data_IF_492926501949
#
_entry.id   IF_492926501949
#
_cell.length_a   1.000
_cell.length_b   1.000
_cell.length_c   1.000
_cell.angle_alpha   90.00
_cell.angle_beta   90.00
_cell.angle_gamma   90.00
#
_symmetry.space_group_name_H-M   'P 1'
#
loop_
_entity.id
_entity.type
_entity.pdbx_description
1 polymer ?
#
# COMPACT_ATOMS: atom_id res chain seq x y z
N UNK A 1 5.28 -4.14 2.53
CA UNK A 1 4.79 -4.72 4.00
C UNK A 1 4.29 -3.43 4.81
N UNK A 2 4.12 -2.84 6.29
CA UNK A 2 3.60 -1.72 6.53
C UNK A 2 4.08 -1.10 7.57
N UNK A 3 4.90 -1.78 8.33
CA UNK A 3 5.52 -1.47 9.76
C UNK A 3 6.88 -2.19 9.50
N UNK A 4 7.30 -0.99 10.59
CA UNK A 4 9.44 -1.00 10.26
C UNK A 4 9.36 -2.82 11.11
N UNK A 5 10.53 -2.98 11.01
CA UNK A 5 10.99 -4.72 11.76
C UNK A 5 11.47 -4.33 13.22
N UNK A 6 12.48 -2.75 13.29
CA UNK A 6 12.11 -2.87 14.58
C UNK A 6 10.71 -2.39 15.64
N UNK A 7 9.58 -2.35 15.20
CA UNK A 7 8.56 -2.43 15.39
C UNK A 7 7.98 -3.72 15.96
N UNK A 8 8.30 -5.14 15.29
CA UNK A 8 8.29 -6.11 15.45
C UNK A 8 9.45 -6.72 16.72
N UNK A 9 10.63 -6.22 16.54
CA UNK A 9 11.35 -6.63 17.73
C UNK A 9 10.67 -5.92 19.36
N UNK A 10 10.71 -4.59 19.14
CA UNK A 10 10.25 -3.99 20.05
C UNK A 10 8.51 -4.67 20.55
N UNK A 11 8.08 -5.25 19.92
CA UNK A 11 6.64 -5.50 20.60
C UNK A 11 6.88 -7.15 21.09
N UNK A 12 7.93 -7.69 20.62
CA UNK A 12 8.33 -8.97 20.86
C UNK A 12 9.14 -9.09 22.89
N UNK A 13 9.95 -7.96 22.73
CA UNK A 13 10.52 -7.30 23.91
C UNK A 13 9.88 -7.14 25.07
N UNK A 14 8.90 -6.24 24.54
CA UNK A 14 7.60 -5.23 25.52
C UNK A 14 6.31 -5.49 24.90
N UNK A 15 5.64 -6.64 24.93
CA UNK A 15 4.02 -6.45 24.18
C UNK A 15 3.39 -5.60 24.70
N UNK A 16 3.12 -4.43 24.01
CA UNK A 16 1.78 -3.46 24.15
C UNK A 16 0.21 -3.86 24.20
N UNK A 17 -0.61 -4.71 24.74
CA UNK A 17 -1.52 -4.68 24.14
C UNK A 17 -2.56 -3.60 23.78
N UNK A 18 -3.70 -3.67 22.93
CA UNK A 18 -4.06 -3.14 22.52
C UNK A 18 -5.61 -3.41 22.29
N UNK A 19 -6.59 -3.09 22.94
CA UNK A 19 -8.39 -3.43 22.96
C UNK A 19 -8.39 -2.28 21.68
N UNK A 20 -8.48 -1.16 21.95
CA UNK A 20 -8.98 -0.23 20.34
C UNK A 20 -8.77 -1.11 18.93
N UNK A 21 -7.44 -1.96 18.60
CA UNK A 21 -7.00 -2.80 17.54
C UNK A 21 -7.82 -4.39 17.45
N UNK A 22 -8.19 -4.64 18.90
CA UNK A 22 -8.75 -5.89 18.95
C UNK A 22 -10.49 -5.61 18.56
N UNK A 23 -10.76 -4.75 18.92
CA UNK A 23 -12.23 -4.20 18.52
C UNK A 23 -12.52 -4.30 17.41
N UNK A 24 -11.58 -3.53 16.17
CA UNK A 24 -11.09 -3.24 15.11
C UNK A 24 -11.45 -4.62 14.36
N UNK A 25 -10.70 -5.11 15.02
CA UNK A 25 -10.12 -6.90 14.11
C UNK A 25 -11.16 -7.42 14.06
N UNK A 26 -12.21 -7.65 15.19
CA UNK A 26 -13.92 -8.53 15.54
C UNK A 26 -14.71 -7.84 14.73
N UNK A 27 -14.49 -6.97 14.36
CA UNK A 27 -15.61 -6.07 13.77
C UNK A 27 -15.67 -6.41 12.12
N UNK A 28 -14.24 -6.54 11.85
CA UNK A 28 -14.34 -6.83 10.29
C UNK A 28 -14.44 -8.39 10.04
N UNK A 29 -13.43 -8.91 10.69
CA UNK A 29 -13.33 -10.74 11.55
C UNK A 29 -13.54 -11.26 12.50
N UNK A 30 -14.93 -12.06 13.40
CA UNK A 30 -14.73 -12.33 14.25
C UNK A 30 -13.82 -13.37 15.11
N UNK A 31 -13.99 -14.52 13.40
CA UNK A 31 -12.67 -15.58 13.76
C UNK A 31 -11.19 -15.55 13.74
N UNK A 32 -10.75 -14.18 13.35
CA UNK A 32 -9.34 -13.73 13.37
C UNK A 32 -8.60 -13.65 14.34
N UNK A 33 -8.84 -13.23 15.41
CA UNK A 33 -8.30 -13.25 17.00
C UNK A 33 -7.95 -14.94 17.48
N UNK A 34 -6.63 -15.51 18.19
CA UNK A 34 -6.54 -16.22 18.85
C UNK A 34 -7.22 -16.10 20.05
N UNK A 35 -7.75 -17.42 20.59
CA UNK A 35 -8.15 -17.92 21.82
C UNK A 35 -7.55 -16.58 23.05
N UNK A 36 -6.47 -16.79 23.24
CA UNK A 36 -5.74 -15.89 24.34
C UNK A 36 -5.98 -14.46 23.69
N UNK A 37 -6.01 -13.94 22.47
CA UNK A 37 -6.10 -12.59 21.90
C UNK A 37 -7.64 -12.47 22.51
N UNK A 38 -8.48 -13.64 22.11
CA UNK A 38 -10.41 -13.40 23.12
C UNK A 38 -10.21 -13.09 24.67
N UNK A 39 -9.52 -14.45 24.92
CA UNK A 39 -9.73 -13.90 26.30
C UNK A 39 -9.24 -12.66 27.26
N UNK A 40 -7.95 -12.17 26.36
CA UNK A 40 -7.77 -10.64 26.96
C UNK A 40 -8.18 -9.53 26.13
N UNK A 41 -8.75 -9.65 25.02
CA UNK A 41 -9.91 -8.53 24.41
C UNK A 41 -8.99 -7.54 23.84
N UNK A 42 -7.62 -8.22 23.35
CA UNK A 42 -6.24 -7.13 23.33
C UNK A 42 -5.62 -7.79 22.13
N UNK A 43 -4.99 -7.27 21.27
CA UNK A 43 -4.26 -7.66 20.46
C UNK A 43 -2.78 -6.77 20.24
N UNK A 44 -1.52 -7.16 20.28
CA UNK A 44 -0.51 -6.54 19.69
C UNK A 44 -0.38 -5.75 18.47
N UNK A 45 -0.07 -4.85 18.52
CA UNK A 45 0.04 -3.59 17.24
C UNK A 45 0.98 -4.15 16.07
N UNK A 46 1.42 -5.22 16.11
CA UNK A 46 2.03 -5.45 14.58
C UNK A 46 1.01 -7.12 14.52
N UNK A 47 0.62 -7.99 15.40
CA UNK A 47 0.20 -8.91 14.87
C UNK A 47 -1.15 -8.04 14.30
N UNK A 48 -1.63 -6.81 14.62
CA UNK A 48 -2.88 -6.17 14.21
C UNK A 48 -2.73 -5.44 12.54
N UNK A 49 -1.24 -5.17 12.64
CA UNK A 49 -0.55 -4.87 11.10
C UNK A 49 -0.83 -5.78 10.09
N UNK A 50 -0.24 -6.87 10.67
CA UNK A 50 0.10 -8.21 9.81
C UNK A 50 -1.27 -8.89 9.59
N UNK A 51 -2.28 -8.98 10.56
CA UNK A 51 -3.47 -9.18 9.99
C UNK A 51 -3.98 -8.23 8.84
N UNK A 52 -4.54 -7.20 9.18
CA UNK A 52 -4.56 -5.80 8.37
C UNK A 52 -4.05 -6.74 6.80
N UNK A 53 -2.60 -6.50 6.95
CA UNK A 53 -1.94 -7.15 5.80
C UNK A 53 -2.52 -8.35 4.65
N UNK A 54 -2.89 -9.18 5.69
CA UNK A 54 -3.42 -10.40 5.21
C UNK A 54 -4.94 -9.96 4.07
N UNK A 55 -5.55 -9.00 4.95
CA UNK A 55 -6.96 -8.85 4.27
C UNK A 55 -6.84 -7.94 3.14
N UNK A 56 -6.01 -7.31 3.46
CA UNK A 56 -5.36 -6.07 2.04
C UNK A 56 -4.74 -6.81 0.81
N UNK A 57 -5.26 -6.35 0.10
CA UNK A 57 -4.02 -6.24 -1.05
C UNK A 57 -2.74 -6.14 -1.00
N UNK A 58 -2.32 -5.96 -0.02
CA UNK A 58 -0.59 -4.96 0.56
C UNK A 58 -0.11 -6.33 0.84
N UNK A 59 -0.77 -7.91 1.14
CA UNK A 59 0.18 -8.41 1.06
C UNK A 59 0.31 -9.96 -0.11
N UNK A 60 -0.64 -9.34 -1.37
CA UNK A 60 -0.86 -10.53 -2.53
C UNK A 60 -0.40 -9.19 -3.58
N UNK A 61 -0.19 -7.92 -3.50
CA UNK A 61 0.13 -7.32 -4.43
C UNK A 61 0.66 -6.16 -4.63
N UNK A 62 1.35 -6.16 -2.58
CA UNK A 62 2.46 -5.72 -2.43
C UNK A 62 2.15 -3.70 -2.48
N UNK A 63 0.70 -3.26 -2.74
CA UNK A 63 0.38 -2.02 -2.27
C UNK A 63 -1.32 -2.52 -1.70
N UNK A 64 -1.69 -0.86 -1.46
CA UNK A 64 -3.00 -1.24 -1.19
C UNK A 64 -3.83 0.73 -1.36
N UNK A 65 -4.79 0.57 -1.57
CA UNK A 65 -5.74 1.97 -1.91
C UNK A 65 -6.18 2.50 -0.17
N UNK A 66 -5.44 3.61 0.09
CA UNK A 66 -5.64 4.36 1.34
C UNK A 66 -7.57 5.07 1.12
N UNK A 67 -7.82 5.81 0.52
CA UNK A 67 -8.73 6.36 0.25
C UNK A 67 -8.45 7.38 -1.45
N UNK A 68 -9.79 7.66 -1.80
CA UNK A 68 -10.00 8.38 -3.33
C UNK A 68 -10.83 9.47 -2.92
N UNK A 69 -10.43 10.67 -3.28
CA UNK A 69 -11.38 11.71 -3.17
C UNK A 69 -11.65 12.10 -4.62
N UNK A 70 -12.78 12.36 -4.88
CA UNK A 70 -13.99 12.29 -6.30
C UNK A 70 -14.30 13.46 -5.99
N UNK A 71 -13.89 15.08 -6.39
CA UNK A 71 -14.75 16.00 -6.95
C UNK A 71 -15.65 16.07 -7.85
N UNK A 72 -16.49 15.04 -7.20
CA UNK A 72 -17.91 15.13 -8.57
C UNK A 72 -18.33 17.04 -7.85
N UNK A 73 -19.38 17.31 -8.74
CA UNK A 73 -19.87 18.51 -8.64
C UNK A 73 -21.14 18.21 -7.83
N UNK A 74 -21.07 17.57 -6.83
CA UNK A 74 -21.96 16.93 -5.69
C UNK A 74 -21.22 16.19 -4.86
N UNK A 75 -21.25 16.34 -3.40
CA UNK A 75 -20.50 15.37 -2.17
C UNK A 75 -20.85 13.99 -2.68
N UNK A 76 -19.71 12.94 -2.71
CA UNK A 76 -20.45 11.70 -2.28
C UNK A 76 -18.93 11.30 -1.39
N UNK A 77 -19.39 11.52 0.44
CA UNK A 77 -18.45 10.53 1.19
C UNK A 77 -18.13 9.02 1.14
N UNK A 78 -17.61 8.13 0.52
CA UNK A 78 -17.75 7.02 0.43
C UNK A 78 -16.09 6.59 1.17
N UNK A 79 -16.88 6.30 2.61
CA UNK A 79 -15.29 5.32 3.33
C UNK A 79 -15.68 3.89 2.50
N UNK A 80 -14.95 2.46 2.90
CA UNK A 80 -15.41 1.41 2.70
C UNK A 80 -14.04 0.45 1.83
N UNK A 81 -14.31 -0.69 2.48
CA UNK A 81 -13.88 -1.71 2.67
C UNK A 81 -13.58 -2.66 1.22
N UNK A 82 -12.21 -3.36 1.28
CA UNK A 82 -11.95 -4.27 0.36
C UNK A 82 -12.98 -5.36 -0.79
N UNK A 83 -12.69 -5.37 -1.47
CA UNK A 83 -13.83 -6.31 -2.60
C UNK A 83 -14.31 -5.73 -4.10
N UNK A 84 -13.16 -4.59 -4.58
CA UNK A 84 -13.62 -4.19 -5.55
C UNK A 84 -12.69 -3.60 -6.44
N UNK A 85 -11.63 -4.46 -6.39
CA UNK A 85 -9.86 -3.88 -6.97
C UNK A 85 -10.33 -2.75 -8.47
N UNK A 86 -11.15 -3.61 -9.43
CA UNK A 86 -11.36 -3.44 -10.64
C UNK A 86 -12.10 -2.47 -11.00
N UNK A 87 -13.38 -2.58 -10.04
CA UNK A 87 -14.50 -1.72 -9.98
C UNK A 87 -14.28 -0.17 -9.75
N UNK A 88 -13.52 -0.25 -8.44
CA UNK A 88 -12.79 1.04 -7.91
C UNK A 88 -11.80 1.73 -8.71
N UNK A 89 -10.78 1.14 -9.17
CA UNK A 89 -10.60 1.39 -10.15
C UNK A 89 -11.03 2.28 -12.22
N UNK A 90 -11.46 1.26 -12.06
CA UNK A 90 -13.06 1.78 -12.96
C UNK A 90 -13.59 3.08 -12.64
N UNK A 91 -14.18 3.02 -11.73
CA UNK A 91 -14.82 4.50 -11.01
C UNK A 91 -14.48 5.17 -11.20
N UNK A 92 -12.94 5.55 -10.95
CA UNK A 92 -11.92 6.44 -11.42
C UNK A 92 -11.00 7.07 -12.39
N UNK A 93 -11.17 5.63 -13.52
CA UNK A 93 -10.55 5.74 -15.04
C UNK A 93 -11.42 6.02 -16.14
N UNK A 94 -12.98 5.49 -15.79
CA UNK A 94 -13.69 5.50 -16.86
C UNK A 94 -14.53 6.54 -17.11
N UNK A 95 -13.92 7.56 -16.62
CA UNK A 95 -13.88 9.39 -17.28
C UNK A 95 -12.93 9.93 -18.28
N UNK A 96 -11.59 9.24 -18.12
CA UNK A 96 -10.42 9.79 -19.02
C UNK A 96 -9.19 8.65 -18.97
N UNK A 97 -9.74 7.59 -20.10
CA UNK A 97 -8.31 7.13 -20.83
C UNK A 97 -6.99 7.74 -20.93
N UNK A 98 -7.04 9.02 -21.18
CA UNK A 98 -5.91 9.89 -21.41
C UNK A 98 -5.46 10.27 -19.91
N UNK A 99 -6.46 10.05 -18.74
CA UNK A 99 -5.54 10.55 -17.69
C UNK A 99 -4.44 8.96 -17.07
N UNK A 100 -5.20 8.04 -17.30
CA UNK A 100 -4.94 6.70 -17.50
C UNK A 100 -3.71 6.83 -18.10
N UNK A 101 -3.34 6.41 -19.52
CA UNK A 101 -2.05 6.69 -20.08
C UNK A 101 -1.24 7.86 -19.31
N UNK A 102 -1.34 8.82 -18.83
CA UNK A 102 -0.53 9.92 -18.24
C UNK A 102 -0.04 8.97 -16.90
N UNK A 103 -0.86 8.96 -16.36
CA UNK A 103 -0.58 7.35 -14.82
C UNK A 103 0.63 6.64 -15.21
N UNK A 104 -0.01 6.07 -16.17
CA UNK A 104 0.81 4.43 -16.32
C UNK A 104 2.44 5.20 -16.82
N UNK A 105 2.60 6.13 -17.69
CA UNK A 105 3.50 6.87 -18.14
C UNK A 105 4.39 7.12 -17.05
N UNK A 106 4.04 8.02 -15.89
CA UNK A 106 4.21 8.96 -15.04
C UNK A 106 4.78 7.34 -13.81
N UNK A 107 4.15 6.44 -13.68
CA UNK A 107 4.80 5.19 -12.89
C UNK A 107 6.00 4.62 -13.40
N UNK A 108 5.98 4.25 -15.10
CA UNK A 108 6.99 4.18 -15.64
C UNK A 108 8.43 4.57 -15.44
N UNK A 109 8.14 6.01 -15.33
CA UNK A 109 8.90 7.26 -15.12
C UNK A 109 9.59 6.92 -13.65
N UNK A 110 8.38 6.53 -12.52
CA UNK A 110 9.14 6.81 -11.28
C UNK A 110 9.91 5.19 -11.02
N UNK A 111 9.29 4.11 -11.57
CA UNK A 111 10.50 2.51 -11.48
C UNK A 111 11.81 3.25 -11.94
N UNK A 112 11.60 3.79 -13.01
CA UNK A 112 13.33 3.59 -13.66
C UNK A 112 13.73 5.02 -13.10
N UNK A 113 13.71 5.32 -12.44
CA UNK A 113 14.55 6.54 -11.08
C UNK A 113 14.50 5.90 -10.01
N UNK A 114 13.42 4.90 -9.34
CA UNK A 114 13.97 4.03 -8.27
C UNK A 114 14.93 3.16 -8.38
N UNK A 115 14.92 2.70 -9.81
CA UNK A 115 15.79 1.61 -9.98
C UNK A 115 17.15 2.32 -9.71
N UNK A 116 17.48 3.26 -10.36
CA UNK A 116 19.01 4.03 -10.27
C UNK A 116 19.04 4.70 -8.67
N UNK A 117 17.86 5.18 -7.69
CA UNK A 117 18.30 6.15 -7.18
C UNK A 117 19.27 5.66 -5.95
N UNK A 118 20.43 5.59 -5.53
CA UNK A 118 21.11 5.79 -4.29
C UNK A 118 20.20 5.74 -3.37
N UNK A 119 19.63 6.69 -3.05
CA UNK A 119 18.57 6.85 -1.86
C UNK A 119 17.94 5.93 -2.02
N UNK A 120 16.92 5.08 -2.93
CA UNK A 120 15.70 4.31 -3.08
C UNK A 120 16.71 3.01 -2.30
N UNK A 121 17.76 2.67 -3.00
CA UNK A 121 18.69 1.56 -3.01
C UNK A 121 19.13 1.41 -1.33
N UNK A 122 19.56 2.62 -0.44
CA UNK A 122 19.68 2.14 0.62
C UNK A 122 18.57 2.30 1.97
N UNK A 123 17.33 2.76 1.49
CA UNK A 123 16.58 3.04 2.58
C UNK A 123 15.38 2.13 2.25
N UNK A 124 15.14 1.49 3.92
CA UNK A 124 13.97 0.43 3.76
C UNK A 124 12.40 1.93 3.92
N UNK A 125 12.03 1.36 2.69
CA UNK A 125 10.80 2.29 2.34
C UNK A 125 9.69 2.14 2.58
N UNK A 126 9.17 2.10 3.94
CA UNK A 126 8.02 1.50 4.88
C UNK A 126 6.69 3.00 4.72
N UNK A 127 5.55 2.62 4.63
CA UNK A 127 4.68 3.66 4.84
C UNK A 127 4.34 5.04 3.77
N UNK A 128 5.46 4.56 3.02
CA UNK A 128 4.71 5.72 1.78
C UNK A 128 4.04 5.37 0.90
N UNK A 129 3.26 6.70 0.35
CA UNK A 129 2.27 6.64 -0.71
C UNK A 129 2.42 7.04 -2.06
N UNK A 130 1.82 6.20 -2.93
CA UNK A 130 1.75 7.30 -4.33
C UNK A 130 0.72 7.66 -4.08
N UNK A 131 0.69 9.44 -4.77
CA UNK A 131 -0.32 10.33 -4.34
C UNK A 131 -0.73 10.15 -6.11
N UNK A 132 -2.23 9.56 -7.03
CA UNK A 132 -2.95 10.33 -7.79
C UNK A 132 -3.63 11.37 -8.12
N UNK A 133 -3.74 12.01 -8.86
CA UNK A 133 -3.83 13.63 -9.01
C UNK A 133 -3.96 13.98 -10.27
N UNK A 134 -5.32 13.85 -11.16
CA UNK A 134 -5.66 14.51 -12.10
C UNK A 134 -6.79 15.37 -11.71
N UNK A 135 -6.77 16.01 -13.30
CA UNK A 135 -8.01 17.38 -13.21
C UNK A 135 -8.86 17.41 -14.43
N UNK A 136 -9.98 18.34 -14.45
CA UNK A 136 -10.74 18.00 -15.75
C UNK A 136 -9.78 18.81 -17.05
N UNK A 137 -8.65 18.74 -17.11
CA UNK A 137 -7.64 19.74 -18.14
C UNK A 137 -7.07 18.26 -18.30
N UNK A 138 -7.53 17.18 -18.25
CA UNK A 138 -6.36 16.14 -18.67
C UNK A 138 -4.42 15.66 -17.70
N UNK A 139 -4.86 17.06 -16.94
CA UNK A 139 -3.47 16.80 -16.14
C UNK A 139 -2.98 15.76 -14.93
N UNK A 140 -2.44 14.42 -15.50
CA UNK A 140 -2.52 13.33 -14.69
C UNK A 140 -1.02 13.35 -14.25
N UNK A 141 -0.90 13.01 -12.57
CA UNK A 141 0.44 13.12 -12.07
C UNK A 141 0.41 12.61 -11.11
N UNK A 142 1.52 12.00 -10.85
CA UNK A 142 2.05 11.02 -9.50
C UNK A 142 3.18 11.56 -8.49
N UNK A 143 3.16 11.22 -7.43
CA UNK A 143 4.09 11.44 -6.68
C UNK A 143 3.97 10.71 -5.53
N UNK A 144 5.51 10.22 -5.21
CA UNK A 144 5.47 9.63 -3.27
C UNK A 144 5.28 10.71 -2.75
N UNK A 145 4.92 10.60 -1.39
CA UNK A 145 4.79 11.10 -0.08
C UNK A 145 5.13 9.83 0.63
N UNK A 146 4.73 10.93 2.35
CA UNK A 146 4.43 10.19 3.94
C UNK A 146 6.34 9.21 3.54
N UNK A 147 7.08 9.69 3.95
CA UNK A 147 8.59 9.18 4.13
C UNK A 147 9.01 9.03 5.77
N UNK A 148 7.61 9.35 6.65
CA UNK A 148 8.06 9.56 7.96
C UNK A 148 8.44 7.80 8.49
N UNK A 149 7.96 6.86 7.92
CA UNK A 149 8.77 5.76 8.18
C UNK A 149 10.14 5.13 7.39
N UNK A 150 10.31 6.02 6.86
CA UNK A 150 11.74 5.76 5.82
C UNK A 150 12.85 6.00 6.28
N UNK A 151 13.42 4.17 6.47
CA UNK A 151 14.69 4.71 7.28
C UNK A 151 15.71 4.61 6.51
N UNK A 152 16.97 4.39 6.71
CA UNK A 152 18.15 4.11 6.29
C UNK A 152 18.54 2.52 6.28
N UNK A 153 19.53 2.48 5.78
CA UNK A 153 20.00 0.48 5.71
C UNK A 153 21.35 0.65 6.89
N UNK A 154 21.77 -0.28 7.42
CA UNK A 154 23.41 -0.46 7.80
C UNK A 154 24.34 0.42 6.64
N UNK A 155 25.45 0.67 6.85
CA UNK A 155 26.39 1.46 5.46
C UNK A 155 26.52 0.25 5.36
N UNK A 156 26.39 0.61 3.72
CA UNK A 156 27.17 -0.65 2.41
C UNK A 156 25.62 -1.63 2.63
N UNK A 157 24.51 -1.38 2.83
CA UNK A 157 23.84 -2.43 2.84
C UNK A 157 22.71 -2.02 1.46
N UNK A 158 22.10 -2.68 0.85
CA UNK A 158 20.75 -2.06 -0.04
C UNK A 158 19.90 -3.22 -0.17
N UNK A 159 18.86 -2.93 -0.73
CA UNK A 159 17.75 -3.42 -0.69
C UNK A 159 17.32 -3.65 -2.33
N UNK A 160 16.63 -4.86 -2.83
CA UNK A 160 16.21 -4.88 -4.16
C UNK A 160 14.87 -4.69 -4.34
N UNK A 161 13.89 -4.29 -3.22
CA UNK A 161 12.64 -3.74 -3.26
C UNK A 161 11.51 -4.72 -4.31
N UNK A 162 11.84 -5.96 -4.08
CA UNK A 162 11.31 -6.50 -5.47
C UNK A 162 10.98 -7.68 -4.92
N UNK A 163 11.71 -8.51 -3.86
CA UNK A 163 11.91 -9.81 -3.36
C UNK A 163 11.08 -9.74 -2.15
N UNK A 164 10.70 -11.20 -1.37
CA UNK A 164 9.96 -11.27 -0.38
C UNK A 164 10.49 -10.92 0.61
N UNK A 165 9.64 -9.97 1.81
CA UNK A 165 10.05 -10.10 3.15
C UNK A 165 10.17 -10.92 3.51
N UNK A 166 11.41 -11.25 4.68
CA UNK A 166 11.86 -12.03 5.46
C UNK A 166 12.34 -11.45 6.77
N UNK A 167 11.48 -11.57 7.81
CA UNK A 167 12.57 -11.22 9.43
C UNK A 167 14.07 -11.65 8.84
N UNK A 168 14.58 -10.42 9.19
CA UNK A 168 16.10 -9.83 9.07
C UNK A 168 16.57 -9.48 7.79
N UNK A 169 15.95 -9.71 6.37
CA UNK A 169 15.96 -8.90 5.31
C UNK A 169 15.80 -8.04 5.28
N UNK A 170 14.90 -6.89 6.05
CA UNK A 170 14.30 -5.57 6.25
C UNK A 170 13.58 -5.25 4.32
N UNK A 171 13.20 -6.33 3.42
CA UNK A 171 12.82 -5.91 2.07
C UNK A 171 10.95 -5.56 2.43
N UNK A 172 10.85 -4.50 1.87
CA UNK A 172 9.46 -3.58 1.76
C UNK A 172 8.76 -4.38 0.49
N UNK A 173 9.12 -4.40 -0.54
CA UNK A 173 8.23 -5.11 -1.60
C UNK A 173 8.05 -3.93 -2.35
N UNK A 174 8.74 -2.86 -2.08
CA UNK A 174 7.92 -1.46 -2.85
C UNK A 174 7.75 -1.54 -4.37
N UNK A 175 8.84 -2.49 -5.09
CA UNK A 175 8.85 -1.84 -6.28
C UNK A 175 8.35 -3.45 -6.90
N UNK A 176 7.82 -4.59 -6.34
CA UNK A 176 6.73 -5.12 -6.50
C UNK A 176 5.73 -4.70 -6.36
N UNK A 177 4.95 -3.62 -5.48
CA UNK A 177 4.02 -3.43 -5.76
C UNK A 177 3.61 -2.24 -6.79
N UNK A 178 4.44 -1.74 -7.13
CA UNK A 178 4.56 -0.93 -8.46
C UNK A 178 4.65 -1.63 -9.39
N UNK A 179 5.54 -2.55 -9.84
CA UNK A 179 5.17 -3.48 -10.90
C UNK A 179 3.67 -4.07 -10.80
N UNK A 180 2.92 -4.52 -10.21
CA UNK A 180 1.75 -4.86 -10.00
C UNK A 180 0.80 -3.67 -10.56
N UNK A 181 1.22 -2.46 -9.64
CA UNK A 181 0.39 -1.32 -10.22
C UNK A 181 0.03 -1.18 -11.65
N UNK A 182 1.51 -1.08 -12.27
CA UNK A 182 1.54 -0.85 -13.07
C UNK A 182 1.15 -1.72 -14.34
N UNK A 183 1.12 -3.23 -13.91
CA UNK A 183 0.25 -4.09 -14.78
C UNK A 183 -1.07 -3.97 -15.00
N UNK A 184 -1.66 -3.80 -13.73
CA UNK A 184 -3.32 -3.52 -13.27
C UNK A 184 -3.70 -2.32 -14.88
N UNK A 185 -3.33 -1.40 -14.16
CA UNK A 185 -3.15 -0.18 -15.35
C UNK A 185 -3.02 -0.18 -16.70
N UNK A 186 -1.76 -0.91 -16.89
CA UNK A 186 -1.23 -1.23 -18.41
C UNK A 186 -2.84 -2.37 -18.68
N UNK A 187 -3.51 -3.20 -17.98
CA UNK A 187 -4.64 -4.42 -18.58
C UNK A 187 -5.86 -3.41 -18.39
N UNK A 188 -6.13 -2.65 -17.15
CA UNK A 188 -7.11 -1.97 -17.80
C UNK A 188 -6.92 -0.75 -19.11
N UNK A 189 -5.99 -0.11 -19.49
CA UNK A 189 -6.04 1.16 -20.61
C UNK A 189 -6.62 -0.48 -21.82
N UNK A 190 -5.94 -1.58 -22.32
CA UNK A 190 -5.74 -2.39 -23.17
C UNK A 190 -7.48 -2.97 -23.14
N UNK A 191 -8.60 -3.13 -22.17
CA UNK A 191 -9.39 -3.19 -21.98
C UNK A 191 -10.76 -2.30 -22.50
N UNK A 192 -10.25 -1.00 -22.81
CA UNK A 192 -10.89 0.02 -23.38
C UNK A 192 -11.13 0.30 -24.65
N UNK A 193 -9.74 -0.51 -25.11
CA UNK A 193 -10.08 -0.65 -26.93
C UNK A 193 -10.63 -1.27 -27.04
N UNK A 194 -11.53 -2.08 -26.93
CA UNK A 194 -12.28 -3.52 -27.62
C UNK A 194 -13.44 -3.31 -27.55
N UNK A 195 -14.09 -1.80 -26.86
CA UNK A 195 -15.16 -1.65 -26.88
C UNK A 195 -16.07 -0.64 -27.28
#
# INVERSE_FOLDING_TARGET
RTYLEEELIKARKKPSLRKDMYQKMIEVDPDAPTEEENVLRAVTKPRYMQWRETISSTATLGFRIEGIKVRLLQECRAGGNTGVFSNQTHSYTHTDAHAAGCYLNRLKGIRATLETSPFFKCHEVIGSSLLFIHDKKEQAKVWMIDFGKTTPLPEGQVLQHNVPWVEGNREDGYLWGLDNLIQILTELSQSEDLH
#
